data_IF_199354746153
#
_entry.id   IF_199354746153
#
_cell.length_a   1.000
_cell.length_b   1.000
_cell.length_c   1.000
_cell.angle_alpha   90.00
_cell.angle_beta   90.00
_cell.angle_gamma   90.00
#
_symmetry.space_group_name_H-M   'P 1'
#
loop_
_entity.id
_entity.type
_entity.pdbx_description
1 polymer ?
#
# COMPACT_ATOMS: atom_id res chain seq x y z
N UNK A 1 -1.03 -18.43 -3.37
CA UNK A 1 -1.11 -19.54 -3.52
C UNK A 1 -1.29 -19.61 -5.01
N UNK A 2 -0.95 -20.66 -5.77
CA UNK A 2 -2.11 -21.10 -6.85
C UNK A 2 -3.65 -21.71 -6.22
N UNK A 3 -4.89 -21.10 -7.33
CA UNK A 3 -5.90 -21.85 -6.87
C UNK A 3 -5.92 -23.52 -6.16
N UNK A 4 -5.30 -24.30 -7.31
CA UNK A 4 -5.21 -25.80 -8.09
C UNK A 4 -4.94 -26.02 -6.51
N UNK A 5 -4.54 -25.96 -5.39
CA UNK A 5 -4.21 -26.80 -4.26
C UNK A 5 -5.10 -26.34 -2.79
N UNK A 6 -6.39 -25.91 -3.16
CA UNK A 6 -7.33 -25.77 -2.30
C UNK A 6 -7.53 -27.08 -1.59
N UNK A 7 -7.20 -27.71 -0.37
CA UNK A 7 -7.48 -28.67 0.39
C UNK A 7 -8.96 -27.75 1.48
N UNK A 8 -9.86 -28.66 1.71
CA UNK A 8 -11.27 -28.34 2.54
C UNK A 8 -10.71 -26.95 3.38
N UNK A 9 -10.94 -25.90 3.66
CA UNK A 9 -10.66 -25.01 4.36
C UNK A 9 -12.52 -24.34 5.03
N UNK A 10 -12.13 -24.10 6.12
CA UNK A 10 -13.82 -23.69 7.19
C UNK A 10 -13.83 -22.51 6.46
N UNK A 11 -13.29 -21.14 6.00
CA UNK A 11 -12.95 -20.23 5.62
C UNK A 11 -11.93 -19.51 4.37
N UNK A 12 -12.61 -18.40 3.46
CA UNK A 12 -11.52 -18.32 2.66
C UNK A 12 -11.44 -17.13 2.86
N UNK A 13 -10.37 -16.08 3.17
CA UNK A 13 -10.15 -14.57 3.15
C UNK A 13 -9.40 -14.23 1.89
N UNK A 14 -10.06 -12.88 1.56
CA UNK A 14 -9.62 -12.22 0.51
C UNK A 14 -8.99 -11.23 0.00
N UNK A 15 -8.06 -10.90 0.60
CA UNK A 15 -7.04 -9.74 0.02
C UNK A 15 -7.55 -8.67 -0.77
N UNK A 16 -8.56 -7.57 -0.66
CA UNK A 16 -8.73 -6.58 -1.42
C UNK A 16 -8.56 -5.20 -1.23
N UNK A 17 -7.99 -4.79 -2.32
CA UNK A 17 -7.16 -3.39 -2.03
C UNK A 17 -8.13 -2.14 -1.83
N UNK A 18 -9.46 -2.26 -2.45
CA UNK A 18 -10.22 -0.88 -2.49
C UNK A 18 -12.07 -1.50 -2.80
N UNK A 19 -12.59 -1.38 -1.64
CA UNK A 19 -14.29 -0.76 -1.63
C UNK A 19 -15.43 0.09 -2.26
N UNK A 20 -14.53 0.44 -3.30
CA UNK A 20 -15.18 1.65 -4.20
C UNK A 20 -15.46 2.74 -3.05
N UNK A 21 -16.88 3.37 -2.73
CA UNK A 21 -17.30 4.37 -2.05
C UNK A 21 -17.11 4.26 -0.78
N UNK A 22 -17.62 2.62 -0.11
CA UNK A 22 -17.74 2.15 1.10
C UNK A 22 -16.34 1.83 1.43
N UNK A 23 -16.75 2.32 3.51
CA UNK A 23 -15.72 2.10 4.62
C UNK A 23 -15.81 0.55 4.99
N UNK A 24 -15.18 -0.39 4.37
CA UNK A 24 -15.70 -1.87 4.83
C UNK A 24 -14.49 -2.05 5.22
N UNK A 25 -13.69 -2.59 6.36
CA UNK A 25 -13.19 -3.24 6.87
C UNK A 25 -12.48 -4.74 6.65
N UNK A 26 -13.83 -5.73 6.72
CA UNK A 26 -14.29 -6.90 6.24
C UNK A 26 -15.60 -6.98 6.40
N UNK A 27 -15.87 -7.74 4.89
CA UNK A 27 -17.58 -8.41 4.79
C UNK A 27 -17.57 -9.56 4.48
N UNK A 28 -18.57 -10.53 4.58
CA UNK A 28 -18.92 -11.66 3.84
C UNK A 28 -19.27 -11.30 2.35
N UNK A 29 -18.77 -12.01 1.12
CA UNK A 29 -18.82 -11.80 -0.30
C UNK A 29 -19.97 -12.38 -0.41
N UNK A 30 -20.65 -11.50 -0.74
CA UNK A 30 -22.29 -11.28 -1.56
C UNK A 30 -22.30 -10.90 -3.01
N UNK A 31 -23.44 -10.21 -3.21
CA UNK A 31 -24.05 -9.74 -4.54
C UNK A 31 -23.47 -8.33 -4.43
N UNK A 32 -23.74 -7.70 -2.80
CA UNK A 32 -23.65 -6.12 -2.99
C UNK A 32 -22.22 -6.13 -2.78
N UNK A 33 -21.18 -6.58 -2.09
CA UNK A 33 -19.64 -6.74 -1.68
C UNK A 33 -19.05 -6.96 -3.23
N UNK A 34 -19.62 -7.63 -3.82
CA UNK A 34 -18.73 -7.62 -4.99
C UNK A 34 -18.90 -6.84 -5.80
N UNK A 35 -20.06 -6.09 -5.93
CA UNK A 35 -20.55 -4.77 -6.65
C UNK A 35 -19.62 -3.72 -6.25
N UNK A 36 -19.44 -3.40 -4.97
CA UNK A 36 -18.48 -2.53 -4.23
C UNK A 36 -17.03 -2.78 -4.71
N UNK A 37 -16.46 -4.14 -5.08
CA UNK A 37 -14.83 -4.38 -5.02
C UNK A 37 -14.96 -3.88 -6.73
N UNK A 38 -15.88 -4.12 -7.76
CA UNK A 38 -15.83 -3.97 -8.90
C UNK A 38 -15.76 -2.38 -9.14
N UNK A 39 -16.56 -1.72 -8.42
CA UNK A 39 -16.69 -0.15 -8.06
C UNK A 39 -14.90 0.30 -7.92
N UNK A 40 -14.28 -0.48 -6.44
CA UNK A 40 -12.68 -0.23 -6.14
C UNK A 40 -12.06 -0.36 -7.55
N UNK A 41 -12.27 -1.26 -8.37
CA UNK A 41 -11.49 -1.12 -9.74
C UNK A 41 -11.38 -0.56 -10.65
N UNK A 42 -12.15 0.62 -10.66
CA UNK A 42 -11.85 1.76 -11.40
C UNK A 42 -10.84 2.34 -10.32
N UNK A 43 -11.14 2.83 -9.36
CA UNK A 43 -9.06 3.38 -8.22
C UNK A 43 -7.98 2.63 -8.68
N UNK A 44 -8.23 1.18 -8.38
CA UNK A 44 -7.05 -0.01 -8.43
C UNK A 44 -7.25 -0.79 -9.05
N UNK A 45 -7.36 -0.81 -10.49
CA UNK A 45 -7.64 -1.46 -11.65
C UNK A 45 -6.57 -2.63 -11.71
N UNK A 46 -5.30 -2.82 -11.40
CA UNK A 46 -4.34 -3.72 -11.82
C UNK A 46 -4.41 -4.29 -10.49
N UNK A 47 -4.78 -4.37 -9.16
CA UNK A 47 -4.94 -4.93 -8.28
C UNK A 47 -6.52 -5.73 -7.93
N UNK A 48 -7.20 -4.99 -8.11
CA UNK A 48 -9.13 -5.62 -7.60
C UNK A 48 -9.75 -6.44 -8.71
N UNK A 49 -8.86 -6.20 -10.22
CA UNK A 49 -9.70 -7.27 -11.07
C UNK A 49 -8.98 -8.82 -10.94
N UNK A 50 -7.68 -8.49 -10.83
CA UNK A 50 -7.15 -10.07 -10.52
C UNK A 50 -7.66 -10.39 -8.97
N UNK A 51 -7.65 -9.73 -8.02
CA UNK A 51 -8.54 -10.26 -6.67
C UNK A 51 -9.79 -10.74 -6.98
N UNK A 52 -10.84 -10.26 -8.09
CA UNK A 52 -12.07 -10.59 -8.65
C UNK A 52 -11.81 -12.00 -9.02
N UNK A 53 -11.12 -12.44 -10.07
CA UNK A 53 -10.75 -13.63 -10.84
C UNK A 53 -10.75 -14.19 -9.69
N UNK A 54 -9.26 -14.49 -8.99
CA UNK A 54 -8.93 -15.10 -7.64
C UNK A 54 -10.44 -15.55 -6.64
N UNK A 55 -11.09 -14.35 -6.43
CA UNK A 55 -12.70 -14.55 -5.33
C UNK A 55 -13.50 -15.47 -6.53
N UNK A 56 -13.45 -14.91 -7.70
CA UNK A 56 -14.74 -16.60 -8.47
C UNK A 56 -13.96 -17.68 -8.43
N UNK A 57 -12.77 -17.75 -8.93
CA UNK A 57 -12.22 -19.46 -8.51
C UNK A 57 -12.34 -19.82 -7.39
N UNK A 58 -12.36 -19.42 -6.26
CA UNK A 58 -11.83 -19.91 -5.01
C UNK A 58 -13.60 -20.10 -4.73
N UNK A 59 -14.62 -19.58 -4.74
CA UNK A 59 -15.56 -19.53 -4.66
C UNK A 59 -16.81 -20.84 -5.49
N UNK A 60 -15.56 -21.07 -6.60
CA UNK A 60 -16.15 -21.91 -7.33
C UNK A 60 -15.69 -23.42 -6.85
N UNK A 61 -14.43 -23.33 -6.71
CA UNK A 61 -13.66 -24.11 -5.39
C UNK A 61 -14.49 -25.36 -4.11
N UNK A 62 -14.81 -23.94 -3.45
CA UNK A 62 -14.89 -24.11 -2.33
C UNK A 62 -16.37 -22.94 -1.91
N UNK A 63 -17.60 -23.66 -2.43
CA UNK A 63 -18.61 -23.11 -2.90
C UNK A 63 -19.62 -23.08 -1.82
N UNK A 64 -18.90 -23.96 -0.47
CA UNK A 64 -19.99 -24.07 0.77
C UNK A 64 -19.26 -23.24 1.59
N UNK A 65 -17.90 -23.10 2.20
CA UNK A 65 -16.93 -22.12 2.84
C UNK A 65 -17.47 -20.66 2.78
N UNK A 66 -17.71 -20.08 3.67
CA UNK A 66 -17.60 -18.53 3.33
C UNK A 66 -16.57 -17.45 3.51
N UNK A 67 -16.60 -16.81 2.01
CA UNK A 67 -15.85 -16.31 1.71
C UNK A 67 -16.33 -15.23 2.41
N UNK A 68 -14.78 -14.47 2.91
CA UNK A 68 -14.34 -13.05 3.46
C UNK A 68 -13.43 -12.37 2.63
N UNK A 69 -13.83 -10.88 1.97
CA UNK A 69 -12.99 -10.03 1.66
C UNK A 69 -12.80 -9.16 3.04
N UNK A 70 -10.98 -8.55 2.76
CA UNK A 70 -10.74 -8.37 3.59
C UNK A 70 -9.74 -6.72 3.15
N UNK A 71 -10.05 -5.51 3.79
CA UNK A 71 -9.74 -4.44 2.92
C UNK A 71 -8.35 -4.15 3.35
N UNK A 72 -7.71 -3.69 2.18
CA UNK A 72 -6.00 -3.16 2.32
C UNK A 72 -6.17 -1.73 3.24
N UNK A 73 -7.38 -0.90 2.35
CA UNK A 73 -6.88 0.20 3.01
C UNK A 73 -7.44 0.49 3.87
N UNK A 74 -8.21 -0.24 4.71
CA UNK A 74 -8.61 -0.01 5.93
C UNK A 74 -7.69 0.22 7.08
N UNK A 75 -6.53 -0.19 7.21
CA UNK A 75 -5.81 0.44 8.24
C UNK A 75 -5.55 2.13 8.87
N UNK A 76 -5.83 2.10 7.27
CA UNK A 76 -5.39 3.83 6.99
C UNK A 76 -6.78 4.77 7.28
N UNK A 77 -8.03 4.21 7.48
CA UNK A 77 -9.00 4.97 8.19
C UNK A 77 -8.65 5.64 9.35
N UNK A 78 -7.97 5.95 9.91
CA UNK A 78 -7.49 6.36 11.08
C UNK A 78 -7.12 7.60 10.82
N UNK A 79 -6.59 7.72 9.94
CA UNK A 79 -5.65 9.12 9.01
C UNK A 79 -6.55 9.98 8.95
N UNK A 80 -6.17 11.36 9.16
CA UNK A 80 -7.11 12.64 9.86
C UNK A 80 -7.41 13.03 8.40
N UNK A 81 -8.61 14.25 8.36
CA UNK A 81 -8.62 14.72 7.18
C UNK A 81 -7.39 15.51 6.35
N UNK A 82 -6.58 16.15 7.92
CA UNK A 82 -5.74 17.04 7.54
C UNK A 82 -5.18 16.78 6.71
N UNK A 83 -4.38 15.60 6.59
CA UNK A 83 -3.47 14.46 6.13
C UNK A 83 -4.24 13.71 4.87
N UNK A 84 -5.60 13.35 4.89
CA UNK A 84 -6.43 12.71 3.52
C UNK A 84 -6.60 13.42 2.43
N UNK A 85 -7.14 15.16 2.91
CA UNK A 85 -7.78 15.51 1.61
C UNK A 85 -6.58 16.67 0.86
N UNK A 86 -6.54 16.38 -0.62
CA UNK A 86 -5.87 17.07 -1.44
C UNK A 86 -6.91 18.40 -1.39
N UNK A 87 -6.15 19.51 -1.37
CA UNK A 87 -6.09 20.95 -1.62
C UNK A 87 -6.79 20.86 -3.15
N UNK A 88 -7.50 20.15 -3.19
CA UNK A 88 -9.06 20.72 -4.56
C UNK A 88 -10.42 21.17 -4.14
N UNK A 89 -10.97 21.47 -5.51
CA UNK A 89 -12.15 22.23 -4.95
C UNK A 89 -13.56 21.40 -4.22
N UNK A 90 -14.34 21.37 -3.60
CA UNK A 90 -14.99 20.59 -2.31
C UNK A 90 -15.74 19.59 -3.62
N UNK A 91 -16.21 20.25 -4.68
CA UNK A 91 -17.01 19.38 -5.47
C UNK A 91 -15.96 18.14 -5.95
N UNK A 92 -14.71 17.71 -5.78
CA UNK A 92 -14.17 16.86 -6.32
C UNK A 92 -13.31 16.86 -4.95
N UNK A 93 -14.27 16.73 -3.47
CA UNK A 93 -13.83 16.06 -2.47
C UNK A 93 -13.88 14.37 -2.11
N UNK A 94 -14.19 13.21 -3.05
CA UNK A 94 -14.15 11.92 -3.28
C UNK A 94 -12.67 11.65 -3.55
N UNK A 95 -11.93 12.21 -4.23
CA UNK A 95 -10.60 12.39 -4.27
C UNK A 95 -9.55 12.56 -3.66
N UNK A 96 -9.54 11.98 -2.62
CA UNK A 96 -8.46 12.10 -1.12
C UNK A 96 -7.68 10.75 -1.18
N UNK A 97 -6.67 11.30 -0.39
CA UNK A 97 -5.97 10.13 -0.14
C UNK A 97 -6.29 8.88 0.46
N UNK A 98 -6.39 7.67 -0.07
CA UNK A 98 -6.94 6.41 0.60
C UNK A 98 -5.65 5.43 1.53
N UNK A 99 -4.45 5.25 0.66
CA UNK A 99 -3.34 4.90 1.19
C UNK A 99 -4.15 3.28 1.18
N UNK A 100 -2.56 2.41 0.95
CA UNK A 100 -2.37 1.23 0.58
C UNK A 100 -1.42 0.28 1.28
N UNK A 101 -1.37 -0.69 0.90
CA UNK A 101 -0.53 -1.79 2.38
C UNK A 101 -0.79 -1.73 3.29
N UNK A 102 -2.44 -1.60 3.96
CA UNK A 102 -2.78 -1.47 5.26
C UNK A 102 -2.85 -2.63 5.60
N UNK A 103 -2.42 -3.67 5.16
CA UNK A 103 -2.51 -4.93 5.83
C UNK A 103 -1.13 -5.58 6.04
N UNK A 104 0.10 -4.98 5.37
CA UNK A 104 0.86 -5.37 5.38
C UNK A 104 1.68 -4.65 6.71
N UNK A 105 1.32 -2.97 6.68
CA UNK A 105 1.93 -2.13 8.03
C UNK A 105 1.08 -2.68 9.08
N UNK A 106 0.20 -2.82 8.93
CA UNK A 106 -0.48 -3.68 10.36
C UNK A 106 0.06 -4.34 10.89
N UNK A 107 0.15 -5.24 10.30
CA UNK A 107 1.18 -6.73 10.80
C UNK A 107 2.45 -6.83 10.76
N UNK A 108 3.30 -5.63 10.49
CA UNK A 108 4.65 -5.00 11.15
C UNK A 108 4.50 -4.31 12.31
N UNK A 109 3.59 -3.04 11.88
CA UNK A 109 3.10 -2.28 13.52
C UNK A 109 3.30 -3.23 14.40
N UNK A 110 2.50 -4.36 14.31
CA UNK A 110 2.07 -4.99 15.90
C UNK A 110 2.71 -5.72 16.10
N UNK A 111 4.00 -6.39 15.78
CA UNK A 111 5.15 -6.78 15.98
C UNK A 111 6.66 -5.99 16.44
N UNK A 112 6.27 -4.52 16.03
CA UNK A 112 7.49 -3.66 16.88
C UNK A 112 6.77 -2.70 17.88
N UNK A 113 7.72 -2.91 18.68
CA UNK A 113 7.49 -2.62 20.25
C UNK A 113 7.96 -1.23 20.22
N UNK A 114 7.26 0.18 19.89
CA UNK A 114 7.47 1.22 19.88
C UNK A 114 6.73 1.97 19.57
N UNK A 115 6.23 3.52 20.26
CA UNK A 115 5.37 4.17 19.94
C UNK A 115 4.47 5.10 18.85
N UNK A 116 6.27 5.11 18.23
CA UNK A 116 6.73 6.18 17.16
C UNK A 116 7.23 5.48 15.71
N UNK A 117 6.57 4.87 14.85
CA UNK A 117 6.95 3.89 13.86
C UNK A 117 6.94 4.14 12.35
N UNK A 118 8.07 4.55 11.69
CA UNK A 118 7.89 4.58 10.10
C UNK A 118 7.99 3.10 9.73
N UNK A 119 7.31 2.54 9.21
CA UNK A 119 7.10 1.62 7.61
C UNK A 119 7.35 1.80 6.78
N UNK A 120 8.30 1.37 6.28
CA UNK A 120 8.79 1.09 4.89
C UNK A 120 8.07 0.21 3.98
N UNK A 121 7.30 -0.23 3.57
CA UNK A 121 7.20 -1.56 2.63
C UNK A 121 7.51 -1.55 1.45
N UNK A 122 8.43 -2.08 1.31
CA UNK A 122 9.11 -1.85 0.00
C UNK A 122 9.34 -3.02 -0.98
N UNK A 123 8.34 -3.15 -1.77
CA UNK A 123 8.23 -4.52 -2.76
C UNK A 123 8.25 -4.34 -4.23
N UNK A 124 7.20 -4.67 -5.19
CA UNK A 124 6.62 -4.57 -6.60
C UNK A 124 6.18 -2.78 -5.98
N UNK A 125 4.97 -2.48 -5.05
CA UNK A 125 4.98 -1.13 -4.79
C UNK A 125 5.92 -0.79 -3.20
N UNK A 126 5.90 0.32 -3.42
CA UNK A 126 6.56 0.94 -2.47
C UNK A 126 5.91 1.95 -1.70
N UNK A 127 5.85 1.81 -0.42
CA UNK A 127 4.98 2.93 0.66
C UNK A 127 5.66 3.16 1.55
N UNK A 128 5.66 4.83 2.69
CA UNK A 128 5.99 4.96 3.68
C UNK A 128 5.18 5.47 4.44
N UNK A 129 5.01 4.82 5.57
CA UNK A 129 3.54 4.88 6.74
C UNK A 129 3.89 5.26 7.93
N UNK A 130 3.43 6.50 8.43
CA UNK A 130 3.72 6.67 10.01
C UNK A 130 2.80 6.19 10.93
N UNK A 131 2.91 5.50 11.63
CA UNK A 131 2.46 4.64 13.04
C UNK A 131 2.53 5.20 14.20
N UNK A 132 1.34 6.28 14.70
CA UNK A 132 1.66 5.83 16.04
C UNK A 132 0.81 4.88 17.09
N UNK A 133 1.07 4.51 18.05
CA UNK A 133 0.75 3.26 19.07
C UNK A 133 -0.14 2.26 18.27
N UNK A 134 0.18 2.02 17.29
CA UNK A 134 -1.06 1.27 16.12
C UNK A 134 -1.52 1.76 15.43
N UNK A 135 -1.95 2.82 15.29
CA UNK A 135 -2.91 3.89 14.40
C UNK A 135 -2.03 4.63 13.22
N UNK A 136 -2.72 4.10 12.10
CA UNK A 136 -2.00 5.20 11.11
C UNK A 136 -2.12 6.77 10.73
N UNK A 137 -1.34 7.65 10.92
CA UNK A 137 -1.42 9.15 11.07
C UNK A 137 -1.31 9.23 9.56
N UNK A 138 -0.76 9.23 8.74
CA UNK A 138 -0.18 9.06 7.40
C UNK A 138 0.67 8.34 6.54
N UNK A 139 0.69 8.05 4.97
CA UNK A 139 1.12 7.05 4.10
C UNK A 139 1.19 8.02 2.70
N UNK A 140 2.44 7.67 2.00
CA UNK A 140 2.77 7.82 0.80
C UNK A 140 1.80 7.67 -0.45
N UNK A 141 1.50 6.67 -0.09
CA UNK A 141 -0.02 6.40 -1.46
C UNK A 141 -1.26 7.00 -1.09
N UNK A 142 -1.80 7.31 -2.59
CA UNK A 142 -2.58 8.78 -2.32
C UNK A 142 -3.96 7.59 -2.44
N UNK A 143 -4.74 8.24 -3.61
CA UNK A 143 -5.90 8.66 -3.95
C UNK A 143 -5.82 7.18 -5.29
N UNK A 144 -4.95 6.66 -5.56
CA UNK A 144 -4.11 6.03 -6.27
C UNK A 144 -2.85 4.83 -5.34
N UNK A 145 -2.65 3.87 -6.08
CA UNK A 145 -0.99 3.02 -5.54
C UNK A 145 0.26 3.68 -6.43
N UNK A 146 -0.15 4.25 -7.02
CA UNK A 146 1.13 5.30 -7.78
C UNK A 146 1.76 6.34 -7.12
N UNK A 147 1.00 7.10 -6.46
CA UNK A 147 1.66 8.82 -5.46
C UNK A 147 2.76 7.97 -4.26
N UNK A 148 3.77 8.28 -4.06
CA UNK A 148 4.83 8.30 -3.46
C UNK A 148 6.24 7.96 -3.72
N UNK A 149 7.15 7.59 -3.54
CA UNK A 149 8.50 7.11 -3.70
C UNK A 149 8.53 6.11 -5.08
N UNK A 150 9.62 6.41 -5.75
CA UNK A 150 9.44 5.29 -6.97
C UNK A 150 9.71 4.06 -6.77
N UNK A 151 8.90 3.26 -7.78
CA UNK A 151 8.95 1.92 -7.28
C UNK A 151 9.50 0.92 -8.50
N UNK A 152 8.91 -0.57 -8.40
CA UNK A 152 9.95 -1.54 -9.61
C UNK A 152 9.91 -0.43 -11.04
N UNK A 153 8.44 -0.78 -11.01
CA UNK A 153 8.57 -0.14 -12.39
C UNK A 153 7.02 1.29 -12.16
N UNK A 154 6.61 1.50 -11.57
CA UNK A 154 5.80 2.96 -10.95
C UNK A 154 6.77 4.09 -10.79
N UNK A 155 6.41 5.26 -11.36
CA UNK A 155 7.25 6.52 -11.83
C UNK A 155 6.91 7.23 -9.87
N UNK A 156 6.28 6.80 -9.45
CA UNK A 156 5.89 7.83 -8.03
C UNK A 156 5.65 8.85 -8.23
N UNK A 157 5.64 9.71 -7.10
CA UNK A 157 4.85 11.37 -7.34
C UNK A 157 5.58 12.09 -8.36
N UNK A 158 4.75 12.59 -9.47
CA UNK A 158 5.01 13.43 -10.36
C UNK A 158 4.47 14.69 -10.32
N UNK A 159 5.17 15.96 -11.04
CA UNK A 159 4.46 17.09 -10.78
C UNK A 159 3.27 16.74 -11.84
N UNK A 160 1.70 17.15 -11.64
CA UNK A 160 0.46 17.59 -12.08
C UNK A 160 0.86 18.52 -13.22
N UNK A 161 1.71 19.13 -13.44
CA UNK A 161 1.93 20.00 -14.07
C UNK A 161 2.58 19.23 -15.78
N UNK A 162 3.61 18.53 -15.08
CA UNK A 162 4.22 17.62 -16.26
C UNK A 162 2.98 16.75 -16.76
N UNK A 163 2.28 16.26 -16.19
CA UNK A 163 1.47 15.38 -17.00
C UNK A 163 0.36 16.40 -17.68
N UNK A 164 -0.12 17.54 -17.27
CA UNK A 164 -0.55 17.99 -18.23
C UNK A 164 0.12 18.55 -19.33
N UNK A 165 1.28 18.95 -19.48
CA UNK A 165 2.09 19.50 -20.30
C UNK A 165 2.00 17.96 -21.61
N UNK A 166 2.63 17.17 -21.07
CA UNK A 166 2.38 15.43 -21.64
C UNK A 166 1.24 15.37 -22.87
N UNK A 167 -0.08 15.54 -21.64
CA UNK A 167 -1.17 15.41 -22.68
C UNK A 167 -1.27 16.32 -23.58
N UNK A 168 -0.95 17.69 -23.72
CA UNK A 168 -0.69 18.79 -24.45
C UNK A 168 -0.08 18.53 -25.73
N UNK A 169 1.13 17.94 -25.66
CA UNK A 169 2.16 17.66 -26.28
C UNK A 169 1.66 16.16 -26.90
N UNK A 170 0.02 15.42 -26.95
CA UNK A 170 0.06 14.42 -27.78
C UNK A 170 -0.41 13.15 -26.70
N UNK A 171 0.27 13.14 -25.87
CA UNK A 171 0.20 11.69 -25.47
C UNK A 171 -1.13 11.38 -24.82
N UNK A 172 -1.61 10.29 -25.01
CA UNK A 172 -2.75 9.96 -24.50
C UNK A 172 -3.09 9.54 -23.18
N UNK A 173 -3.93 9.32 -22.52
CA UNK A 173 -4.51 9.14 -21.27
C UNK A 173 -3.96 7.82 -20.89
N UNK A 174 -4.11 6.85 -21.47
CA UNK A 174 -3.82 5.34 -21.94
C UNK A 174 -2.22 4.99 -22.27
N UNK A 175 -1.58 5.99 -22.75
CA UNK A 175 0.10 5.90 -22.81
C UNK A 175 0.49 6.26 -21.36
N UNK A 176 -0.18 7.57 -21.02
CA UNK A 176 0.75 7.91 -19.43
C UNK A 176 0.32 7.32 -18.42
N UNK A 177 -1.16 6.37 -18.55
CA UNK A 177 -1.09 5.30 -17.38
C UNK A 177 -0.15 4.44 -17.49
N UNK A 178 -0.09 3.77 -18.72
CA UNK A 178 0.84 2.60 -18.92
C UNK A 178 2.49 2.82 -19.06
N UNK A 179 2.98 3.99 -19.19
CA UNK A 179 4.18 4.52 -18.73
C UNK A 179 4.61 4.99 -16.94
N UNK A 180 3.32 5.53 -16.66
CA UNK A 180 3.62 6.09 -15.15
C UNK A 180 3.56 4.38 -14.45
N UNK A 181 2.83 3.50 -14.36
CA UNK A 181 2.53 1.95 -13.99
C UNK A 181 3.97 0.78 -14.25
N UNK A 182 3.90 0.90 -15.28
CA UNK A 182 4.66 -0.44 -15.86
C UNK A 182 5.77 -0.05 -16.38
N UNK A 183 5.66 1.19 -16.98
CA UNK A 183 7.87 1.87 -17.84
C UNK A 183 8.41 2.65 -17.20
N UNK A 184 7.99 2.99 -15.74
CA UNK A 184 8.71 3.85 -15.03
C UNK A 184 9.35 3.15 -13.84
N UNK A 185 9.56 4.12 -12.41
CA UNK A 185 10.13 3.67 -11.48
C UNK A 185 11.74 3.53 -11.65
N UNK A 186 11.94 2.38 -10.85
CA UNK A 186 13.56 1.47 -10.57
C UNK A 186 14.14 0.92 -12.22
N UNK A 187 12.77 0.66 -13.24
CA UNK A 187 12.98 0.09 -14.61
C UNK A 187 13.12 0.89 -15.60
N UNK A 188 12.94 2.19 -15.26
CA UNK A 188 13.32 3.24 -16.19
C UNK A 188 14.34 3.80 -16.00
N UNK A 189 15.20 3.59 -14.70
CA UNK A 189 16.77 4.08 -14.46
C UNK A 189 17.78 3.21 -14.50
N UNK A 190 17.36 2.28 -14.55
CA UNK A 190 18.26 1.06 -14.71
C UNK A 190 18.56 -0.04 -13.79
N UNK A 191 17.71 -0.27 -12.96
CA UNK A 191 16.96 -1.32 -12.12
C UNK A 191 17.86 -0.76 -10.78
N UNK A 192 17.39 -1.44 -9.79
CA UNK A 192 18.10 -1.00 -7.93
C UNK A 192 19.63 -0.87 -8.21
N UNK A 193 20.37 -1.99 -8.59
CA UNK A 193 21.83 -2.53 -8.86
C UNK A 193 22.64 -1.06 -9.90
N UNK A 194 21.93 -0.56 -10.80
CA UNK A 194 22.69 1.18 -10.80
C UNK A 194 22.64 1.92 -9.91
N UNK A 195 24.06 2.86 -9.82
CA UNK A 195 24.55 3.41 -8.88
C UNK A 195 23.16 4.98 -8.76
N UNK A 196 22.98 5.32 -9.96
CA UNK A 196 21.95 6.41 -9.95
C UNK A 196 20.81 5.79 -10.17
N UNK A 197 20.30 5.16 -10.01
CA UNK A 197 18.69 4.59 -9.49
C UNK A 197 19.22 4.31 -7.89
N UNK A 198 20.02 3.60 -7.39
CA UNK A 198 20.20 3.31 -5.77
C UNK A 198 20.05 4.67 -5.57
N UNK A 199 20.52 5.57 -5.59
CA UNK A 199 20.93 6.52 -5.00
C UNK A 199 19.68 7.54 -4.99
N UNK A 200 18.97 7.37 -6.30
CA UNK A 200 17.49 7.82 -6.25
C UNK A 200 16.15 7.42 -5.62
N UNK A 201 16.76 6.08 -5.80
CA UNK A 201 15.55 6.04 -4.65
C UNK A 201 15.61 6.01 -3.55
N UNK A 202 17.23 5.76 -2.96
CA UNK A 202 17.12 6.28 -1.41
C UNK A 202 17.25 7.29 -0.94
N UNK A 203 17.19 8.37 -2.09
CA UNK A 203 17.18 9.89 -1.79
C UNK A 203 15.73 10.22 -1.34
N UNK A 204 14.56 9.62 -2.08
CA UNK A 204 13.12 9.50 -2.05
C UNK A 204 12.81 9.17 -1.05
N UNK A 205 13.06 7.84 -0.66
CA UNK A 205 12.62 7.12 0.45
C UNK A 205 13.10 8.03 1.93
N UNK A 206 14.20 8.43 2.04
CA UNK A 206 14.77 9.13 3.02
C UNK A 206 13.67 10.18 3.07
N UNK A 207 13.85 10.75 2.24
CA UNK A 207 12.64 12.56 1.96
C UNK A 207 11.26 11.78 2.42
N UNK A 208 10.55 10.80 2.17
CA UNK A 208 9.90 10.45 2.81
C UNK A 208 9.46 10.35 3.91
N UNK A 209 10.44 9.11 4.56
CA UNK A 209 10.47 8.41 6.13
C UNK A 209 10.68 10.03 6.88
N UNK A 210 11.65 11.23 6.41
CA UNK A 210 11.76 12.61 6.87
C UNK A 210 9.91 12.88 7.61
N UNK A 211 9.66 13.21 6.06
CA UNK A 211 8.18 13.48 6.43
C UNK A 211 7.11 13.08 7.43
N UNK A 212 7.14 11.54 7.24
CA UNK A 212 6.43 10.78 8.40
C UNK A 212 6.81 11.06 9.97
N UNK A 213 8.70 11.19 9.59
CA UNK A 213 8.90 10.82 11.38
C UNK A 213 8.48 12.85 11.89
N UNK A 214 8.38 13.84 10.72
CA UNK A 214 7.47 14.73 11.07
C UNK A 214 6.30 14.76 11.81
N UNK A 215 5.70 14.07 10.82
CA UNK A 215 3.99 13.62 11.58
C UNK A 215 3.63 12.75 12.70
N UNK A 216 4.88 12.36 12.88
CA UNK A 216 5.01 11.26 14.30
C UNK A 216 5.85 12.10 15.73
N UNK A 217 6.35 13.94 14.81
CA UNK A 217 6.93 14.16 16.33
C UNK A 217 8.08 13.75 16.50
N UNK A 218 8.86 12.69 16.08
CA UNK A 218 10.18 11.79 16.21
C UNK A 218 10.14 10.46 15.46
N UNK A 219 10.91 9.87 15.57
CA UNK A 219 11.29 8.53 15.24
C UNK A 219 12.03 7.53 16.21
N UNK A 220 10.88 6.75 16.73
CA UNK A 220 11.78 5.61 17.88
C UNK A 220 12.04 4.18 17.17
N UNK A 221 11.03 3.58 15.24
CA UNK A 221 11.74 2.89 14.63
C UNK A 221 11.47 2.87 13.55
N UNK A 222 12.51 2.57 12.72
CA UNK A 222 12.49 2.65 11.24
C UNK A 222 12.08 1.34 10.88
N UNK A 223 11.06 0.69 10.48
CA UNK A 223 10.60 -1.03 10.16
C UNK A 223 10.59 -0.94 8.59
N UNK A 224 11.68 -2.24 8.29
CA UNK A 224 11.63 -1.91 6.74
C UNK A 224 10.49 -3.58 6.67
N UNK A 225 10.19 -3.83 5.05
CA UNK A 225 9.13 -4.34 5.02
C UNK A 225 8.65 -4.90 3.79
N UNK A 226 8.43 -6.04 2.96
CA UNK A 226 8.56 -6.40 1.45
C UNK A 226 9.73 -7.19 0.78
N UNK A 227 9.74 -7.40 0.00
CA UNK A 227 11.21 -7.84 -1.11
C UNK A 227 12.44 -7.18 -0.81
N UNK A 228 12.37 -6.18 -1.20
CA UNK A 228 13.64 -5.01 -1.21
C UNK A 228 13.86 -4.67 0.18
N UNK A 229 12.76 -4.06 1.13
CA UNK A 229 13.12 -4.11 2.63
C UNK A 229 13.51 -5.11 3.45
N UNK A 230 13.12 -6.17 3.34
CA UNK A 230 13.56 -7.41 4.02
C UNK A 230 14.95 -7.81 3.42
N UNK A 231 15.59 -7.99 2.41
CA UNK A 231 16.61 -8.57 1.47
C UNK A 231 18.27 -7.34 1.45
N UNK A 232 17.39 -5.99 0.97
CA UNK A 232 18.56 -5.18 0.81
C UNK A 232 18.89 -4.33 2.20
N UNK A 233 19.93 -4.38 2.76
CA UNK A 233 21.00 -3.92 3.86
C UNK A 233 21.26 -3.13 3.70
N UNK A 234 21.94 -2.66 2.42
CA UNK A 234 22.31 -1.55 1.23
C UNK A 234 21.23 -0.42 1.19
N UNK A 235 20.04 -0.94 1.26
CA UNK A 235 19.05 -0.11 1.32
C UNK A 235 18.77 0.61 2.83
N UNK A 236 18.22 -0.15 3.58
CA UNK A 236 17.91 0.10 5.06
C UNK A 236 19.20 1.38 5.40
N UNK A 237 20.74 0.47 5.36
CA UNK A 237 21.60 1.55 5.62
C UNK A 237 21.44 3.09 4.85
N UNK A 238 21.55 3.26 3.47
CA UNK A 238 21.52 4.21 3.13
C UNK A 238 20.59 5.38 3.44
N UNK A 239 19.25 4.62 3.79
CA UNK A 239 17.81 5.52 4.02
C UNK A 239 18.73 5.86 5.37
N UNK A 240 18.68 4.73 6.15
CA UNK A 240 18.87 5.63 8.01
C UNK A 240 20.23 6.36 7.90
N UNK A 241 21.53 6.14 7.04
CA UNK A 241 22.38 6.95 7.35
C UNK A 241 21.72 8.50 6.89
N UNK A 242 21.21 8.70 5.85
CA UNK A 242 20.23 10.00 5.65
C UNK A 242 19.38 10.71 6.95
N UNK A 243 19.41 9.78 7.77
CA UNK A 243 18.22 10.50 8.57
C UNK A 243 18.92 10.71 9.84
N UNK A 244 20.50 10.37 10.19
CA UNK A 244 20.78 10.52 11.53
C UNK A 244 20.30 11.97 12.34
N UNK A 245 20.19 12.28 11.29
CA UNK A 245 19.84 14.27 11.97
C UNK A 245 18.59 14.09 12.92
N UNK A 246 17.79 13.18 12.94
CA UNK A 246 16.64 12.66 13.76
C UNK A 246 16.77 12.18 14.96
N UNK A 247 18.00 12.01 14.96
CA UNK A 247 18.58 11.65 16.88
C UNK A 247 18.45 9.76 16.61
N UNK A 248 18.76 8.95 17.77
CA UNK A 248 18.51 7.52 17.67
C UNK A 248 17.17 7.04 17.68
N UNK A 249 16.96 6.18 16.67
CA UNK A 249 15.97 5.31 16.75
C UNK A 249 16.53 3.91 16.24
N UNK A 250 16.02 2.86 16.08
CA UNK A 250 16.05 1.60 16.03
C UNK A 250 16.20 1.40 14.33
N UNK A 251 16.62 0.36 13.43
CA UNK A 251 16.10 -0.06 12.20
C UNK A 251 16.16 -2.03 12.32
N UNK A 252 14.90 -1.80 11.63
CA UNK A 252 14.48 -3.05 12.02
C UNK A 252 13.60 -3.99 10.15
N UNK A 253 14.23 -4.86 10.19
CA UNK A 253 13.77 -5.90 8.98
C UNK A 253 12.54 -6.74 9.52
N UNK A 254 11.45 -6.52 9.19
CA UNK A 254 10.05 -6.90 9.76
C UNK A 254 9.34 -7.47 8.64
N UNK A 255 8.98 -9.30 8.43
CA UNK A 255 8.76 -9.44 7.22
C UNK A 255 7.01 -8.99 7.24
N UNK A 256 6.30 -8.63 6.14
CA UNK A 256 5.11 -8.64 6.24
C UNK A 256 4.33 -10.14 6.33
N UNK A 257 3.12 -10.23 7.29
CA UNK A 257 2.75 -11.46 7.77
C UNK A 257 1.07 -11.23 7.68
N UNK A 258 0.82 -10.13 5.88
CA UNK A 258 -0.94 -10.09 5.80
C UNK A 258 -2.06 -11.04 5.73
N UNK A 259 -0.93 -12.56 5.18
CA UNK A 259 -2.08 -13.34 5.57
C UNK A 259 -2.77 -13.82 7.66
N UNK A 260 -1.47 -13.89 7.95
CA UNK A 260 -2.34 -13.67 9.43
C UNK A 260 -2.94 -12.13 9.95
N UNK A 261 -2.91 -11.19 9.53
CA UNK A 261 -3.92 -10.43 9.71
C UNK A 261 -5.16 -10.31 8.95
N UNK A 262 -5.14 -10.91 7.61
CA UNK A 262 -6.20 -11.47 7.46
C UNK A 262 -7.53 -12.70 8.17
N UNK A 263 -6.25 -13.62 8.46
CA UNK A 263 -6.93 -14.91 8.86
C UNK A 263 -7.59 -14.18 10.17
N UNK A 264 -7.13 -13.23 11.09
CA UNK A 264 -7.97 -12.49 12.14
C UNK A 264 -8.94 -12.18 11.73
N UNK A 265 -9.01 -11.06 10.61
CA UNK A 265 -10.48 -10.51 10.27
C UNK A 265 -11.46 -11.70 9.83
N UNK A 266 -10.96 -12.25 9.11
CA UNK A 266 -12.06 -13.68 8.93
C UNK A 266 -12.48 -14.18 10.37
N UNK A 267 -11.59 -14.88 10.94
CA UNK A 267 -12.50 -15.36 12.45
C UNK A 267 -13.42 -14.47 13.50
N UNK A 268 -12.77 -12.95 13.57
CA UNK A 268 -13.77 -12.37 13.99
C UNK A 268 -14.80 -11.42 13.58
N UNK A 269 -15.04 -11.43 11.90
CA UNK A 269 -16.10 -11.39 11.86
C UNK A 269 -17.09 -12.42 11.94
N UNK A 270 -16.96 -13.88 11.25
CA UNK A 270 -17.63 -15.43 11.50
C UNK A 270 -17.82 -15.67 12.97
N UNK A 271 -17.34 -14.98 14.28
CA UNK A 271 -17.33 -15.53 15.50
C UNK A 271 -18.59 -14.60 15.91
N UNK A 272 -19.28 -13.46 15.10
CA UNK A 272 -20.22 -13.05 15.59
C UNK A 272 -21.50 -13.49 14.90
N UNK A 273 -21.51 -14.19 13.81
CA UNK A 273 -22.79 -14.73 13.20
C UNK A 273 -22.83 -16.14 14.03
#
# INVERSE_FOLDING_TARGET
MPVDDFVAADAVGHRIVHFGSAAIAAAVVDDHVLALIEEGAEVAPLHNRPALEALARAREALPDAPHVAVSDSDFHRTISDEARRYALPAELGAVMRLGFHGLAVQSVSERVDAARVVVCHLGGGCSVTAVREGSSLDTTMGYTPLEGPPMGTRSGSVDPGALLHLLRTGFTVDELDRILNEESGLLALGGLDDPFAFSHFTYHLAKAVAGMAAVLSGLDVLAFSGGIGENRADVREAVAGRLRHFGDFRVEAVPAREEIVIARAVRALLAHD
#
